data_IF_717459653793
#
_entry.id   IF_717459653793
#
_cell.length_a   1.000
_cell.length_b   1.000
_cell.length_c   1.000
_cell.angle_alpha   90.00
_cell.angle_beta   90.00
_cell.angle_gamma   90.00
#
_symmetry.space_group_name_H-M   'P 1'
#
loop_
_entity.id
_entity.type
_entity.pdbx_description
1 polymer ?
#
# COMPACT_ATOMS: atom_id res chain seq x y z
N UNK A 1 -23.48 8.53 12.43
CA UNK A 1 -22.50 7.10 13.26
C UNK A 1 -23.13 5.81 12.89
N UNK A 2 -23.00 4.67 12.43
CA UNK A 2 -23.51 3.61 12.16
C UNK A 2 -23.95 2.90 13.13
N UNK A 3 -25.33 2.69 13.32
CA UNK A 3 -26.59 2.02 14.48
C UNK A 3 -26.01 0.02 14.18
N UNK A 4 -26.07 -0.48 13.01
CA UNK A 4 -25.87 -1.52 13.08
C UNK A 4 -24.31 -1.98 13.13
N UNK A 5 -24.01 -3.15 13.16
CA UNK A 5 -22.99 -3.96 12.63
C UNK A 5 -22.22 -3.63 11.15
N UNK A 6 -21.51 -3.08 10.40
CA UNK A 6 -21.29 -3.04 8.95
C UNK A 6 -19.48 -3.09 8.54
N UNK A 7 -19.79 -3.93 7.96
CA UNK A 7 -18.59 -4.46 6.92
C UNK A 7 -18.45 -3.82 5.80
N UNK A 8 -17.42 -3.26 5.23
CA UNK A 8 -17.10 -2.68 4.16
C UNK A 8 -15.76 -3.16 3.62
N UNK A 9 -16.09 -3.72 2.44
CA UNK A 9 -15.30 -4.64 1.19
C UNK A 9 -15.10 -4.07 0.38
N UNK A 10 -13.66 -3.26 0.49
CA UNK A 10 -13.26 -2.53 -0.35
C UNK A 10 -11.88 -2.71 -1.35
N UNK A 11 -12.24 -2.27 -2.95
CA UNK A 11 -10.93 -3.00 -3.88
C UNK A 11 -10.35 -1.66 -4.17
N UNK A 12 -9.64 -1.87 -5.61
CA UNK A 12 -8.50 -0.62 -5.89
C UNK A 12 -9.60 0.70 -6.11
N UNK A 13 -10.61 0.48 -6.60
CA UNK A 13 -11.43 1.43 -7.20
C UNK A 13 -11.42 2.83 -6.39
N UNK A 14 -11.84 2.22 -5.12
CA UNK A 14 -11.95 3.33 -3.93
C UNK A 14 -10.59 4.44 -3.46
N UNK A 15 -9.72 3.70 -4.00
CA UNK A 15 -8.35 4.58 -3.74
C UNK A 15 -8.07 5.27 -5.01
N UNK A 16 -8.57 5.01 -6.39
CA UNK A 16 -8.86 5.46 -7.29
C UNK A 16 -8.99 7.08 -7.36
N UNK A 17 -9.94 6.98 -6.69
CA UNK A 17 -10.65 8.67 -6.20
C UNK A 17 -9.47 9.50 -5.47
N UNK A 18 -8.43 8.67 -5.20
CA UNK A 18 -7.29 10.15 -4.97
C UNK A 18 -6.43 9.39 -5.68
N UNK A 19 -6.18 9.38 -6.86
CA UNK A 19 -5.30 9.66 -7.69
C UNK A 19 -3.76 8.15 -7.64
N UNK A 20 -4.63 7.01 -6.94
CA UNK A 20 -3.80 5.54 -7.13
C UNK A 20 -5.00 4.95 -8.43
N UNK A 21 -3.23 4.00 -8.78
CA UNK A 21 -3.37 3.65 -10.57
C UNK A 21 -4.02 2.32 -9.94
N UNK A 22 -5.30 2.01 -10.91
CA UNK A 22 -6.00 0.63 -10.25
C UNK A 22 -6.00 -0.42 -12.03
N UNK A 23 -5.86 -1.39 -11.60
CA UNK A 23 -5.99 -2.44 -12.59
C UNK A 23 -4.66 -2.66 -13.83
N UNK A 24 -4.87 -2.09 -14.66
CA UNK A 24 -4.09 -1.96 -15.93
C UNK A 24 -3.31 -0.82 -15.34
N UNK A 25 -3.10 -0.08 -15.12
CA UNK A 25 -2.33 0.90 -15.05
C UNK A 25 -1.07 0.86 -13.80
N UNK A 26 -1.75 0.02 -12.51
CA UNK A 26 -0.75 -0.71 -11.08
C UNK A 26 -0.01 -1.49 -12.23
N UNK A 27 -0.29 -2.51 -12.63
CA UNK A 27 0.17 -3.88 -13.65
C UNK A 27 1.45 -3.11 -14.55
N UNK A 28 1.21 -2.33 -15.21
CA UNK A 28 2.37 -1.30 -15.90
C UNK A 28 3.37 -0.42 -15.14
N UNK A 29 2.85 -0.16 -13.89
CA UNK A 29 3.68 0.67 -13.13
C UNK A 29 4.72 -0.34 -12.88
N UNK A 30 4.24 -1.42 -11.97
CA UNK A 30 5.16 -2.90 -11.49
C UNK A 30 6.24 -3.04 -12.62
N UNK A 31 5.72 -3.56 -13.92
CA UNK A 31 6.68 -4.06 -14.92
C UNK A 31 7.17 -3.26 -15.43
N UNK A 32 6.81 -1.80 -15.91
CA UNK A 32 8.30 -0.65 -15.41
C UNK A 32 8.94 -0.73 -15.19
N UNK A 33 8.57 -0.91 -13.46
CA UNK A 33 9.60 -0.89 -11.96
C UNK A 33 10.60 -2.33 -12.11
N UNK A 34 10.25 -3.02 -12.38
CA UNK A 34 11.14 -4.78 -12.61
C UNK A 34 11.74 -5.13 -13.72
N UNK A 35 11.38 -4.27 -15.02
CA UNK A 35 12.13 -4.74 -15.58
C UNK A 35 13.13 -4.05 -16.42
N UNK A 36 14.23 -4.37 -15.54
CA UNK A 36 15.42 -3.88 -15.69
C UNK A 36 16.03 -4.71 -16.86
N UNK A 37 17.16 -3.77 -17.57
CA UNK A 37 17.93 -3.96 -19.17
C UNK A 37 19.11 -3.63 -18.69
N UNK A 38 20.59 -4.19 -18.60
CA UNK A 38 21.78 -3.86 -19.39
C UNK A 38 22.47 -3.95 -20.06
N UNK A 39 22.32 -3.22 -20.64
CA UNK A 39 23.42 -2.87 -22.08
C UNK A 39 24.50 -3.03 -21.99
N UNK A 40 25.18 -2.14 -21.04
CA UNK A 40 26.30 -2.70 -20.38
C UNK A 40 26.96 -3.75 -19.69
N UNK A 41 26.29 -4.45 -19.15
CA UNK A 41 26.13 -5.09 -18.51
C UNK A 41 26.25 -5.28 -16.65
N UNK A 42 26.50 -4.03 -16.56
CA UNK A 42 26.62 -3.85 -14.92
C UNK A 42 25.74 -2.78 -14.70
N UNK A 43 25.26 -1.83 -14.74
CA UNK A 43 24.11 -0.83 -14.64
C UNK A 43 22.88 -0.83 -15.42
N UNK A 44 21.65 -0.78 -14.54
CA UNK A 44 20.43 -0.41 -14.68
C UNK A 44 20.17 0.04 -15.83
N UNK A 45 20.12 0.41 -16.97
CA UNK A 45 19.03 1.89 -17.59
C UNK A 45 17.48 1.87 -17.86
N UNK A 46 17.26 0.60 -17.31
CA UNK A 46 15.60 0.85 -16.82
C UNK A 46 15.67 0.46 -15.34
N UNK A 47 13.95 0.11 -14.82
CA UNK A 47 13.62 -0.05 -13.98
C UNK A 47 13.88 0.66 -12.72
N UNK A 48 13.71 0.27 -11.36
CA UNK A 48 13.43 1.10 -10.46
C UNK A 48 14.19 1.28 -9.40
N UNK A 49 15.50 2.22 -9.62
CA UNK A 49 16.32 2.03 -8.63
C UNK A 49 16.57 1.73 -7.19
N UNK A 50 15.89 2.11 -6.14
CA UNK A 50 15.32 1.45 -4.70
C UNK A 50 15.24 -0.30 -4.82
N UNK A 51 14.61 -1.01 -5.84
CA UNK A 51 14.35 -2.37 -6.49
C UNK A 51 15.30 -3.15 -6.47
N UNK A 52 16.16 -2.40 -7.22
CA UNK A 52 17.65 -2.89 -8.48
C UNK A 52 18.27 -2.69 -6.93
N UNK A 53 18.86 -1.71 -5.84
CA UNK A 53 19.60 -1.74 -4.25
C UNK A 53 19.15 -2.57 -3.72
N UNK A 54 17.97 -2.86 -3.77
CA UNK A 54 17.08 -4.26 -2.95
C UNK A 54 17.46 -5.42 -2.84
N UNK A 55 17.49 -5.75 -3.98
CA UNK A 55 17.91 -6.94 -5.29
C UNK A 55 19.44 -7.13 -4.61
N UNK A 56 20.04 -6.13 -4.99
CA UNK A 56 21.44 -6.49 -4.63
C UNK A 56 22.04 -6.33 -3.12
N UNK A 57 21.20 -5.89 -2.15
CA UNK A 57 21.50 -6.09 -0.68
C UNK A 57 21.17 -7.30 -0.64
N UNK A 58 20.13 -7.85 -0.74
CA UNK A 58 19.30 -9.44 -0.38
C UNK A 58 20.34 -10.20 -1.05
N UNK A 59 21.08 -10.57 -2.30
CA UNK A 59 22.26 -11.37 -3.02
C UNK A 59 23.08 -11.16 -2.07
N UNK A 60 23.39 -9.82 -1.55
CA UNK A 60 24.86 -10.20 -0.95
C UNK A 60 24.90 -10.57 0.74
N UNK A 61 23.43 -10.51 1.51
CA UNK A 61 23.64 -10.70 2.64
C UNK A 61 23.79 -12.45 2.58
N UNK A 62 22.47 -13.38 1.40
CA UNK A 62 22.61 -14.50 0.90
C UNK A 62 24.36 -14.94 0.20
N UNK A 63 25.19 -14.49 0.35
CA UNK A 63 26.32 -14.58 -0.71
C UNK A 63 26.60 -15.63 -1.65
N UNK A 64 25.03 -14.90 -2.54
CA UNK A 64 24.87 -15.42 -3.46
C UNK A 64 25.51 -14.34 -5.21
N UNK A 65 26.39 -14.80 -5.90
CA UNK A 65 27.16 -14.42 -7.01
C UNK A 65 26.30 -14.12 -8.73
N UNK A 66 25.18 -14.97 -8.39
CA UNK A 66 24.59 -14.64 -10.09
C UNK A 66 22.98 -13.92 -9.77
N UNK A 67 22.90 -12.73 -10.07
CA UNK A 67 21.96 -11.86 -9.64
C UNK A 67 21.41 -12.23 -10.95
N UNK A 68 21.16 -13.23 -11.90
CA UNK A 68 20.30 -12.96 -13.30
C UNK A 68 19.09 -13.50 -12.95
N UNK A 69 19.19 -14.33 -12.12
CA UNK A 69 18.07 -15.07 -11.97
C UNK A 69 16.35 -14.16 -11.27
N UNK A 70 16.86 -13.03 -10.75
CA UNK A 70 16.15 -11.57 -10.17
C UNK A 70 15.61 -10.95 -11.63
N UNK A 71 16.43 -10.43 -11.85
CA UNK A 71 16.65 -9.87 -13.13
C UNK A 71 15.63 -10.92 -14.32
N UNK A 72 15.64 -11.88 -14.47
CA UNK A 72 14.89 -12.86 -15.60
C UNK A 72 13.70 -12.43 -15.24
N UNK A 73 13.60 -13.04 -13.71
CA UNK A 73 11.82 -13.05 -13.14
C UNK A 73 11.22 -11.45 -13.01
N UNK A 74 11.72 -10.43 -13.22
CA UNK A 74 11.37 -9.05 -13.18
C UNK A 74 11.29 -8.85 -14.65
N UNK A 75 12.02 -9.29 -15.54
CA UNK A 75 11.70 -9.09 -17.33
C UNK A 75 10.37 -10.18 -17.67
N UNK A 76 10.37 -11.17 -16.50
CA UNK A 76 9.46 -12.54 -17.36
C UNK A 76 8.06 -11.23 -16.44
N UNK A 77 7.81 -10.92 -15.42
CA UNK A 77 6.52 -10.26 -15.00
C UNK A 77 6.20 -9.01 -15.49
N UNK A 78 7.31 -8.23 -16.11
CA UNK A 78 7.15 -7.61 -17.43
C UNK A 78 6.44 -7.63 -18.25
N UNK A 79 6.71 -8.75 -18.70
CA UNK A 79 6.18 -9.44 -20.27
C UNK A 79 4.92 -9.78 -19.98
N UNK A 80 4.77 -10.21 -18.72
CA UNK A 80 2.71 -10.67 -18.59
C UNK A 80 2.31 -10.00 -17.96
N UNK A 81 2.44 -8.69 -17.24
CA UNK A 81 1.73 -7.74 -16.83
C UNK A 81 0.34 -7.12 -17.69
N UNK A 82 0.65 -7.25 -19.28
CA UNK A 82 -0.58 -7.16 -20.33
C UNK A 82 -1.76 -8.21 -20.63
N UNK A 83 -1.18 -8.98 -20.12
CA UNK A 83 -2.23 -10.69 -20.12
C UNK A 83 -2.61 -10.91 -18.69
N UNK A 84 -2.04 -10.55 -17.92
CA UNK A 84 -2.26 -11.14 -16.02
C UNK A 84 -3.38 -10.14 -16.21
N UNK A 85 -4.44 -11.09 -15.11
CA UNK A 85 -5.78 -10.82 -14.46
C UNK A 85 -5.42 -9.38 -13.56
N UNK A 86 -4.05 -9.98 -12.95
CA UNK A 86 -3.96 -8.77 -11.71
C UNK A 86 -1.94 -9.25 -11.34
N UNK A 87 -1.71 -8.62 -10.31
CA UNK A 87 -0.15 -9.18 -10.13
C UNK A 87 0.11 -10.36 -8.68
N UNK A 88 -1.03 -10.18 -8.49
CA UNK A 88 -1.57 -11.40 -7.53
C UNK A 88 -1.87 -13.00 -8.35
N UNK A 89 -2.85 -12.84 -9.11
CA UNK A 89 -2.77 -14.03 -9.84
C UNK A 89 -1.93 -14.37 -10.36
N UNK A 90 -0.70 -13.96 -11.15
CA UNK A 90 0.74 -14.09 -11.75
C UNK A 90 1.36 -14.41 -10.88
N UNK A 91 1.46 -14.20 -9.51
CA UNK A 91 2.48 -14.63 -8.54
C UNK A 91 1.88 -16.09 -8.39
N UNK A 92 0.34 -16.35 -8.00
CA UNK A 92 0.25 -17.61 -7.34
C UNK A 92 0.47 -18.13 -8.56
N UNK A 93 -0.05 -18.05 -9.74
CA UNK A 93 0.54 -19.02 -11.13
C UNK A 93 1.72 -19.30 -10.52
N UNK A 94 3.00 -18.96 -10.57
CA UNK A 94 4.56 -18.63 -10.67
C UNK A 94 4.86 -18.91 -8.69
N UNK A 95 4.02 -19.30 -8.19
CA UNK A 95 3.98 -19.35 -6.35
C UNK A 95 5.49 -20.78 -5.97
N UNK A 96 5.90 -21.26 -7.09
CA UNK A 96 6.88 -21.95 -7.38
C UNK A 96 8.25 -21.70 -7.66
N UNK A 97 8.60 -20.41 -8.18
CA UNK A 97 9.53 -19.37 -8.51
C UNK A 97 9.35 -18.72 -7.34
N UNK A 98 10.54 -18.62 -6.19
CA UNK A 98 10.66 -17.52 -5.52
C UNK A 98 11.26 -16.37 -5.62
N UNK A 99 12.08 -16.09 -6.80
CA UNK A 99 12.50 -15.15 -7.50
C UNK A 99 11.36 -14.11 -7.86
N UNK A 100 10.18 -14.75 -9.02
CA UNK A 100 8.93 -14.17 -9.03
C UNK A 100 8.33 -13.72 -8.21
N UNK A 101 7.92 -14.33 -7.04
CA UNK A 101 7.45 -13.92 -5.68
C UNK A 101 7.95 -12.90 -5.01
N UNK A 102 9.34 -12.87 -4.90
CA UNK A 102 10.15 -12.10 -4.55
C UNK A 102 10.20 -10.30 -5.26
N UNK A 103 10.71 -10.70 -6.61
CA UNK A 103 10.10 -9.16 -7.73
C UNK A 103 9.41 -9.27 -7.17
N UNK A 104 8.03 -9.71 -7.48
CA UNK A 104 6.37 -9.44 -7.10
C UNK A 104 6.14 -8.34 -6.29
N UNK A 105 6.21 -9.05 -5.16
CA UNK A 105 6.90 -8.33 -3.79
C UNK A 105 7.15 -6.92 -3.71
N UNK A 106 8.04 -6.93 -4.09
CA UNK A 106 9.02 -5.39 -4.47
C UNK A 106 8.56 -4.27 -5.18
N UNK A 107 8.09 -4.80 -6.27
CA UNK A 107 7.38 -4.29 -7.59
C UNK A 107 6.15 -3.96 -6.65
N UNK A 108 5.30 -4.43 -6.17
CA UNK A 108 3.70 -4.26 -5.39
C UNK A 108 4.20 -2.77 -4.24
N UNK A 109 5.47 -3.01 -3.37
CA UNK A 109 5.76 -2.43 -2.59
C UNK A 109 5.98 -0.97 -3.01
N UNK A 110 7.02 -1.18 -3.80
CA UNK A 110 7.46 0.65 -4.31
C UNK A 110 6.70 0.73 -5.11
N UNK A 111 6.21 0.47 -5.93
CA UNK A 111 4.62 0.75 -6.75
C UNK A 111 3.45 1.78 -6.31
N UNK A 112 3.40 1.01 -4.77
CA UNK A 112 2.27 1.66 -4.34
C UNK A 112 2.57 3.06 -3.46
N UNK A 113 4.10 2.57 -2.78
CA UNK A 113 4.51 3.66 -2.37
C UNK A 113 5.08 5.04 -2.73
N UNK A 114 4.80 4.82 -4.74
CA UNK A 114 4.93 6.15 -5.14
C UNK A 114 3.56 6.31 -5.36
N UNK A 115 3.01 5.75 -5.50
CA UNK A 115 1.44 6.01 -5.87
C UNK A 115 0.70 6.63 -4.76
N UNK A 116 1.42 6.40 -3.34
CA UNK A 116 0.96 7.26 -1.98
C UNK A 116 1.42 8.79 -1.88
N UNK A 117 2.81 8.44 -2.42
CA UNK A 117 3.45 9.80 -2.72
C UNK A 117 2.69 10.74 -3.54
N UNK A 118 2.28 10.53 -4.46
CA UNK A 118 2.08 11.47 -5.64
C UNK A 118 0.24 11.64 -5.80
N UNK A 119 0.08 10.64 -4.92
CA UNK A 119 -1.49 11.01 -4.41
C UNK A 119 -2.36 12.32 -3.61
N UNK A 120 -3.25 13.08 -4.09
CA UNK A 120 -4.19 13.79 -3.31
C UNK A 120 -4.34 13.94 -1.58
N UNK A 121 -3.83 12.79 -1.11
CA UNK A 121 -3.80 12.00 0.52
C UNK A 121 -2.31 12.61 1.16
N UNK A 122 -0.98 12.98 0.04
CA UNK A 122 0.29 13.16 0.61
C UNK A 122 0.41 14.46 1.94
N UNK A 123 -1.09 15.79 1.44
CA UNK A 123 -1.08 16.60 1.67
C UNK A 123 -0.04 17.67 1.07
N UNK A 124 -0.51 18.37 1.12
CA UNK A 124 0.20 20.18 0.46
C UNK A 124 1.25 20.48 1.20
N UNK A 125 2.85 20.48 0.56
CA UNK A 125 3.76 20.91 1.43
C UNK A 125 3.51 22.02 1.98
N UNK A 126 2.93 23.21 1.57
CA UNK A 126 2.77 24.53 1.80
C UNK A 126 1.50 24.87 2.85
N UNK A 127 0.89 23.74 3.22
CA UNK A 127 0.35 23.76 4.04
C UNK A 127 0.29 22.88 5.41
N UNK A 128 1.50 22.91 5.39
CA UNK A 128 2.20 21.62 6.91
C UNK A 128 1.28 20.57 6.51
N UNK A 129 1.39 19.88 5.75
CA UNK A 129 0.72 18.77 5.61
C UNK A 129 -0.75 18.60 5.87
N UNK A 130 -1.41 19.41 5.54
CA UNK A 130 -3.13 19.83 5.81
C UNK A 130 -3.31 18.74 3.95
N UNK A 131 -4.68 17.94 4.32
CA UNK A 131 -5.36 17.75 3.22
C UNK A 131 -5.65 18.66 2.30
N UNK A 132 -6.09 18.99 1.08
CA UNK A 132 -7.06 19.90 -0.18
C UNK A 132 -8.06 18.98 0.77
N UNK A 133 -9.71 19.38 1.59
CA UNK A 133 -10.40 18.49 1.53
C UNK A 133 -11.31 18.78 -0.02
N UNK A 134 -11.17 19.87 -0.43
CA UNK A 134 -12.40 20.56 -1.85
C UNK A 134 -11.92 19.86 -2.54
N UNK A 135 -10.45 19.23 -3.42
CA UNK A 135 -10.13 18.33 -4.44
C UNK A 135 -10.36 16.46 -4.26
N UNK A 136 -10.71 16.44 -3.04
CA UNK A 136 -11.28 15.05 -2.71
C UNK A 136 -12.72 14.98 -2.39
N UNK A 137 -13.09 15.95 -1.84
CA UNK A 137 -14.79 16.05 -1.33
C UNK A 137 -15.49 15.12 -2.24
N UNK A 138 -15.28 14.42 -3.58
CA UNK A 138 -16.54 13.49 -4.26
C UNK A 138 -15.82 12.21 -3.61
N UNK A 139 -14.93 11.80 -3.36
CA UNK A 139 -14.49 10.56 -2.83
C UNK A 139 -15.80 9.77 -1.69
N UNK A 140 -15.45 8.65 -1.88
CA UNK A 140 -16.07 7.48 -0.98
C UNK A 140 -15.49 7.90 0.41
N UNK A 141 -14.90 8.41 0.86
CA UNK A 141 -13.50 8.27 1.71
C UNK A 141 -14.71 9.85 2.37
N UNK A 142 -14.73 10.93 1.79
CA UNK A 142 -15.17 12.23 2.19
C UNK A 142 -16.61 11.38 2.51
N UNK A 143 -17.63 10.64 1.79
CA UNK A 143 -18.65 10.31 1.62
C UNK A 143 -18.86 9.16 3.15
N UNK A 144 -17.92 8.64 3.41
CA UNK A 144 -18.02 7.19 4.51
C UNK A 144 -17.54 8.32 5.76
N UNK A 145 -16.99 9.27 5.90
CA UNK A 145 -16.93 10.36 7.10
C UNK A 145 -17.62 10.87 7.07
N UNK A 146 -18.38 11.82 6.70
CA UNK A 146 -20.25 12.34 6.61
C UNK A 146 -20.96 11.58 7.01
N UNK A 147 -20.77 9.89 6.66
CA UNK A 147 -21.99 9.00 7.36
C UNK A 147 -21.10 8.49 8.91
N UNK A 148 -20.14 8.53 9.00
CA UNK A 148 -19.33 7.94 10.20
C UNK A 148 -20.26 9.15 11.28
N UNK A 149 -19.44 10.42 10.75
CA UNK A 149 -19.80 11.25 12.05
C UNK A 149 -21.07 12.05 11.72
N UNK A 150 -21.85 11.14 11.35
CA UNK A 150 -23.59 11.95 11.04
C UNK A 150 -24.04 11.61 13.16
N UNK A 151 -24.88 12.69 13.55
CA UNK A 151 -24.87 12.69 14.93
C UNK A 151 -23.73 12.47 15.74
N UNK A 152 -22.25 12.50 15.35
CA UNK A 152 -21.61 11.84 16.63
C UNK A 152 -21.12 13.56 17.26
N UNK A 153 -20.53 12.99 18.62
CA UNK A 153 -20.09 14.75 19.77
C UNK A 153 -18.55 14.12 19.58
N UNK A 154 -17.92 15.68 19.41
CA UNK A 154 -16.45 15.91 19.08
C UNK A 154 -15.71 14.89 20.59
N UNK A 155 -16.37 14.76 21.27
CA UNK A 155 -16.13 14.26 22.50
C UNK A 155 -16.08 12.66 22.72
N UNK A 156 -17.23 12.18 21.85
CA UNK A 156 -17.39 10.39 21.84
C UNK A 156 -16.65 10.01 20.78
N UNK A 157 -14.86 10.12 20.26
CA UNK A 157 -14.07 9.85 19.47
C UNK A 157 -14.00 8.26 19.60
N UNK A 158 -13.86 7.45 20.72
CA UNK A 158 -13.78 6.37 21.31
C UNK A 158 -14.84 5.27 20.95
N UNK A 159 -15.72 5.47 20.56
CA UNK A 159 -17.31 4.50 20.19
C UNK A 159 -17.54 4.94 18.81
N UNK A 160 -16.63 5.60 17.86
CA UNK A 160 -17.05 5.92 16.52
C UNK A 160 -16.76 4.81 15.86
N UNK A 161 -16.25 3.70 16.01
CA UNK A 161 -16.03 2.63 15.15
C UNK A 161 -16.57 1.17 15.44
N UNK A 162 -17.23 1.27 16.65
CA UNK A 162 -17.83 0.24 17.16
C UNK A 162 -18.50 -0.90 16.35
N UNK A 163 -19.27 -0.14 15.07
CA UNK A 163 -19.91 -0.56 14.48
C UNK A 163 -19.74 -0.92 12.98
N UNK A 164 -18.14 -0.50 12.92
CA UNK A 164 -17.44 -0.35 11.34
C UNK A 164 -16.25 -1.36 11.75
N UNK A 165 -16.05 -2.28 10.32
CA UNK A 165 -14.81 -2.57 9.75
C UNK A 165 -14.45 -2.87 8.28
N UNK A 166 -13.92 -2.75 8.06
CA UNK A 166 -13.18 -3.03 6.52
C UNK A 166 -12.45 -4.30 6.59
N UNK A 167 -12.21 -4.59 5.47
CA UNK A 167 -12.06 -6.12 4.49
C UNK A 167 -11.43 -5.44 3.14
N UNK A 168 -9.96 -4.44 3.02
CA UNK A 168 -9.59 -4.00 2.04
C UNK A 168 -8.47 -5.08 1.29
N UNK A 169 -8.95 -4.73 0.10
CA UNK A 169 -7.85 -5.80 -1.00
C UNK A 169 -7.10 -4.75 -1.36
N UNK A 170 -6.48 -3.69 -1.15
CA UNK A 170 -5.65 -2.70 -1.41
C UNK A 170 -4.72 -2.75 -0.54
N UNK A 171 -3.02 -2.47 -0.87
CA UNK A 171 -1.96 -2.59 -0.54
C UNK A 171 -1.63 -1.26 0.10
N UNK A 172 -2.47 -0.24 0.03
CA UNK A 172 -2.32 1.03 0.56
C UNK A 172 -2.90 1.22 1.53
N UNK A 173 -2.87 2.65 2.11
CA UNK A 173 -3.31 3.09 3.82
C UNK A 173 -3.82 4.45 3.45
N UNK A 174 -4.51 5.01 2.56
CA UNK A 174 -5.84 5.52 2.36
C UNK A 174 -6.78 5.39 3.21
N UNK A 175 -7.48 4.70 3.37
CA UNK A 175 -8.52 4.65 4.71
C UNK A 175 -7.93 5.35 5.90
N UNK A 176 -6.63 4.65 6.08
CA UNK A 176 -6.27 5.01 7.74
C UNK A 176 -6.01 6.30 8.18
N UNK A 177 -4.95 6.76 7.18
CA UNK A 177 -4.56 8.08 6.80
C UNK A 177 -5.73 9.46 6.31
N UNK A 178 -6.49 9.19 5.72
CA UNK A 178 -7.50 9.68 5.47
C UNK A 178 -8.84 10.02 6.87
N UNK A 179 -8.81 9.33 7.48
CA UNK A 179 -9.52 8.79 8.47
C UNK A 179 -8.76 9.62 9.17
N UNK A 180 -7.66 9.36 10.00
CA UNK A 180 -6.60 10.29 10.61
C UNK A 180 -6.86 12.10 10.59
N UNK A 181 -6.24 12.59 9.04
CA UNK A 181 -6.79 13.60 9.36
C UNK A 181 -7.75 14.09 9.17
N UNK A 182 -9.22 13.30 8.70
CA UNK A 182 -10.52 13.86 8.92
C UNK A 182 -11.44 14.13 10.05
N UNK A 183 -10.65 13.12 11.14
CA UNK A 183 -11.11 13.26 12.23
C UNK A 183 -10.79 14.81 12.94
N UNK A 184 -9.12 14.50 12.45
CA UNK A 184 -8.38 15.23 13.23
C UNK A 184 -9.00 17.30 12.79
N UNK A 185 -9.05 17.12 11.68
CA UNK A 185 -10.14 18.68 10.99
C UNK A 185 -11.53 18.75 11.60
N UNK A 186 -12.27 17.74 11.17
CA UNK A 186 -13.52 18.19 11.52
C UNK A 186 -14.01 17.89 13.28
N UNK A 187 -13.45 17.50 13.86
CA UNK A 187 -13.65 17.39 15.57
C UNK A 187 -12.95 18.38 15.72
N UNK A 188 -11.79 18.63 15.37
CA UNK A 188 -10.95 20.15 16.48
C UNK A 188 -10.09 19.48 17.54
N UNK A 189 -9.89 18.02 17.07
CA UNK A 189 -9.12 17.18 18.19
C UNK A 189 -7.44 17.31 17.84
N UNK A 190 -6.58 16.83 18.87
CA UNK A 190 -5.34 16.72 18.42
C UNK A 190 -4.69 15.47 17.55
N UNK A 191 -3.83 15.81 17.08
CA UNK A 191 -3.47 14.22 16.17
C UNK A 191 -3.24 13.24 16.82
N UNK A 192 -2.84 13.01 18.21
CA UNK A 192 -2.47 12.19 19.02
C UNK A 192 -4.09 11.33 19.12
N UNK A 193 -5.14 12.42 19.63
CA UNK A 193 -6.55 11.90 19.49
C UNK A 193 -7.21 10.88 18.66
N UNK A 194 -6.52 11.67 17.31
CA UNK A 194 -7.42 11.29 15.62
C UNK A 194 -6.81 9.92 16.08
N UNK A 195 -5.37 9.68 15.70
CA UNK A 195 -4.74 8.26 15.88
C UNK A 195 -5.27 7.30 16.94
N UNK A 196 -5.14 7.43 17.91
CA UNK A 196 -6.10 6.72 19.14
C UNK A 196 -7.34 6.57 18.75
N UNK A 197 -8.24 7.26 17.93
CA UNK A 197 -9.42 7.06 17.27
C UNK A 197 -9.32 6.05 16.47
N UNK A 198 -8.72 6.50 15.55
CA UNK A 198 -8.44 5.41 14.31
C UNK A 198 -7.87 4.25 14.48
N UNK A 199 -6.81 3.93 15.82
CA UNK A 199 -6.26 2.73 15.74
C UNK A 199 -7.11 2.01 16.56
N UNK A 200 -8.94 1.75 17.02
CA UNK A 200 -9.05 0.95 17.39
C UNK A 200 -10.42 0.93 15.80
N UNK A 201 -10.11 0.66 14.62
CA UNK A 201 -10.68 0.71 13.56
C UNK A 201 -9.97 -1.04 13.38
N UNK A 202 -10.79 -1.62 13.35
CA UNK A 202 -10.33 -3.18 12.57
C UNK A 202 -10.25 -3.17 11.11
N UNK A 203 -9.16 -3.15 10.43
CA UNK A 203 -9.18 -2.99 8.67
C UNK A 203 -8.38 -4.30 8.64
N UNK A 204 -9.07 -5.25 7.69
CA UNK A 204 -8.41 -6.43 7.02
C UNK A 204 -7.47 -6.25 6.15
N UNK A 205 -6.29 -6.41 5.80
CA UNK A 205 -5.73 -6.67 4.62
C UNK A 205 -5.03 -7.72 4.62
N UNK A 206 -6.24 -8.55 3.53
CA UNK A 206 -6.09 -10.03 3.22
C UNK A 206 -4.87 -10.55 2.18
N UNK A 207 -4.12 -9.25 1.42
CA UNK A 207 -3.01 -9.58 0.43
C UNK A 207 -1.83 -9.07 1.44
N UNK A 208 -1.92 -8.49 2.67
CA UNK A 208 -1.02 -7.59 3.33
C UNK A 208 -1.09 -5.85 2.61
N UNK A 209 -0.01 -5.17 3.06
CA UNK A 209 0.29 -4.05 2.56
C UNK A 209 1.77 -3.27 2.48
N UNK A 210 1.33 -2.02 2.63
CA UNK A 210 3.11 -1.61 2.40
C UNK A 210 3.50 -0.65 3.24
N UNK A 211 3.59 -1.50 4.70
CA UNK A 211 3.95 -1.52 6.18
C UNK A 211 2.95 -0.59 6.82
N UNK A 212 2.51 -1.02 8.16
CA UNK A 212 1.96 -0.06 9.06
C UNK A 212 2.35 1.45 9.25
N UNK A 213 1.07 2.71 9.22
CA UNK A 213 1.83 3.83 9.70
C UNK A 213 2.40 4.28 10.65
N UNK A 214 3.47 5.20 11.13
CA UNK A 214 4.33 5.15 12.30
C UNK A 214 3.47 5.49 13.40
N UNK A 215 2.00 5.91 13.50
CA UNK A 215 1.47 5.66 14.46
C UNK A 215 1.12 4.39 15.16
N UNK A 216 0.61 4.09 14.27
CA UNK A 216 -0.06 2.38 14.42
C UNK A 216 0.92 1.59 15.12
N UNK A 217 0.48 0.74 15.96
CA UNK A 217 1.18 -0.62 16.85
C UNK A 217 2.15 -1.10 15.87
N UNK A 218 3.17 -0.88 16.59
CA UNK A 218 4.38 -1.72 15.53
C UNK A 218 5.35 -1.06 13.73
N UNK A 219 4.42 0.19 13.92
CA UNK A 219 4.10 0.98 12.29
C UNK A 219 5.36 1.60 12.33
N UNK A 220 6.00 1.39 11.15
CA UNK A 220 7.48 1.98 11.08
C UNK A 220 7.55 3.15 9.75
N UNK A 221 6.49 2.43 8.29
CA UNK A 221 6.81 3.39 7.35
C UNK A 221 5.89 4.53 6.81
N UNK A 222 6.73 5.65 6.86
CA UNK A 222 5.72 6.71 6.31
C UNK A 222 4.80 6.34 4.86
N UNK A 223 3.68 7.45 5.46
CA UNK A 223 2.91 7.12 3.93
C UNK A 223 3.56 7.79 2.65
N UNK A 224 3.64 6.99 1.43
CA UNK A 224 4.14 7.43 0.68
C UNK A 224 5.71 7.39 0.62
N UNK A 225 6.62 6.53 1.50
CA UNK A 225 8.07 6.84 1.80
C UNK A 225 8.87 6.67 0.62
N UNK A 226 10.10 7.16 1.01
CA UNK A 226 10.87 6.32 -0.27
C UNK A 226 12.22 5.49 0.58
N UNK A 227 11.91 4.27 0.65
CA UNK A 227 12.33 3.08 1.36
C UNK A 227 13.75 3.10 0.70
N UNK A 228 14.65 3.11 1.63
CA UNK A 228 16.42 2.51 1.15
C UNK A 228 16.18 0.99 1.06
N UNK A 229 16.85 0.53 0.34
CA UNK A 229 17.36 -1.03 -0.18
C UNK A 229 16.80 -1.74 0.66
N UNK A 230 17.21 -1.79 2.24
CA UNK A 230 16.88 -2.73 3.26
C UNK A 230 15.59 -2.63 3.94
N UNK A 231 14.86 -1.48 4.32
CA UNK A 231 13.46 -0.59 4.01
C UNK A 231 12.64 -1.50 3.10
N UNK A 232 12.91 -1.34 2.25
CA UNK A 232 11.86 -1.91 0.98
C UNK A 232 11.88 -3.31 0.98
N UNK A 233 12.78 -4.36 1.63
CA UNK A 233 12.74 -5.56 1.72
C UNK A 233 11.50 -5.95 3.07
N UNK A 234 12.18 -5.26 3.94
CA UNK A 234 10.98 -5.32 5.05
C UNK A 234 9.46 -5.15 4.76
N UNK A 235 9.75 -4.05 4.03
CA UNK A 235 8.25 -3.87 3.40
C UNK A 235 7.35 -4.64 2.72
N UNK A 236 8.49 -5.36 1.56
CA UNK A 236 8.08 -6.36 0.70
C UNK A 236 7.59 -7.69 1.13
N UNK A 237 8.38 -7.76 2.36
CA UNK A 237 7.95 -8.98 3.84
C UNK A 237 6.13 -8.97 4.08
N UNK A 238 5.90 -7.94 4.01
CA UNK A 238 4.45 -7.56 4.73
C UNK A 238 3.08 -7.95 3.18
N UNK A 239 3.73 -8.01 2.00
CA UNK A 239 2.56 -8.40 1.28
C UNK A 239 2.87 -9.79 1.39
N UNK A 240 1.51 -10.34 1.08
CA UNK A 240 0.96 -11.91 1.04
C UNK A 240 0.25 -12.50 -0.04
N UNK A 241 1.26 -13.44 -0.52
CA UNK A 241 0.68 -14.09 -2.35
C UNK A 241 -0.86 -15.03 -1.24
N UNK A 242 -1.43 -15.89 -1.96
CA UNK A 242 -2.46 -16.65 -1.85
C UNK A 242 -2.42 -17.96 -0.92
N UNK A 243 -1.26 -18.45 -1.41
CA UNK A 243 -0.92 -19.42 -0.77
C UNK A 243 0.05 -19.51 0.94
N UNK A 244 0.59 -18.06 1.47
CA UNK A 244 0.77 -17.49 2.43
C UNK A 244 -0.44 -17.29 3.59
N UNK A 245 -1.97 -17.43 2.88
CA UNK A 245 -2.69 -17.27 3.60
C UNK A 245 -3.43 -18.68 4.21
N UNK A 246 -3.36 -19.66 3.36
CA UNK A 246 -3.57 -21.02 3.95
C UNK A 246 -2.80 -21.78 4.80
N UNK A 247 -1.93 -21.18 5.60
CA UNK A 247 -1.01 -21.56 6.54
C UNK A 247 -1.30 -20.87 7.74
N UNK A 248 -1.56 -19.30 7.66
CA UNK A 248 -2.63 -18.70 8.84
C UNK A 248 -3.68 -18.97 9.19
N UNK A 249 -4.57 -20.26 8.82
CA UNK A 249 -5.87 -20.42 9.05
C UNK A 249 -5.34 -21.96 10.01
N UNK A 250 -4.84 -22.33 10.81
CA UNK A 250 -4.47 -23.35 11.29
C UNK A 250 -4.16 -22.70 12.91
#
# INVERSE_FOLDING_TARGET
MFKKKTVFIVGAGASAEVDLPMGDALKGRIGKALGFTFPDGFNPKEGNLAVYWAVQEHIKKLEIRDSNPWWRAGRAIKAAMPQAISIDNFMHTHSHDEHIVFMGKLGIAVCILDAERASSLRGDKDRDGKLNYDSIKESWHSTFVKMLLENAQAKATDTLFDNVSFITFNYDRCIELYLEKALQNYLLISEQEAQKAVNKLTVIHPYGQVGRLPWQPNGQVKFGAEPHSTELLEIAKQIRTFTERVETRR
#
